data_IF_941651307168
#
_entry.id   IF_941651307168
#
_cell.length_a   1.000
_cell.length_b   1.000
_cell.length_c   1.000
_cell.angle_alpha   90.00
_cell.angle_beta   90.00
_cell.angle_gamma   90.00
#
_symmetry.space_group_name_H-M   'P 1'
#
loop_
_entity.id
_entity.type
_entity.pdbx_description
1 polymer ?
#
# COMPACT_ATOMS: atom_id res chain seq x y z
N UNK A 1 -31.22 -12.05 3.24
CA UNK A 1 -29.91 -12.06 3.38
C UNK A 1 -30.02 -10.99 2.17
N UNK A 2 -28.17 -10.31 2.39
CA UNK A 2 -28.16 -8.99 1.27
C UNK A 2 -27.09 -9.91 0.43
N UNK A 3 -27.37 -9.61 -0.52
CA UNK A 3 -25.82 -10.27 -1.26
C UNK A 3 -25.04 -9.03 -1.51
N UNK A 4 -24.07 -8.81 -1.14
CA UNK A 4 -23.36 -7.49 -1.43
C UNK A 4 -22.40 -7.57 -2.95
N UNK A 5 -22.19 -8.56 -3.52
CA UNK A 5 -22.17 -9.26 -4.66
C UNK A 5 -23.10 -8.56 -5.86
N UNK A 6 -24.26 -8.97 -5.80
CA UNK A 6 -25.51 -8.04 -6.11
C UNK A 6 -25.44 -6.87 -6.18
N UNK A 7 -25.45 -5.95 -5.41
CA UNK A 7 -25.25 -4.96 -4.56
C UNK A 7 -24.14 -4.38 -5.56
N UNK A 8 -22.98 -4.61 -5.58
CA UNK A 8 -21.58 -3.85 -6.04
C UNK A 8 -21.65 -4.33 -7.53
N UNK A 9 -22.00 -5.00 -8.09
CA UNK A 9 -22.45 -5.27 -9.60
C UNK A 9 -23.40 -4.28 -10.21
N UNK A 10 -24.32 -3.78 -9.53
CA UNK A 10 -25.06 -2.78 -9.87
C UNK A 10 -24.51 -1.30 -9.02
N UNK A 11 -23.68 -1.17 -8.30
CA UNK A 11 -23.57 0.21 -7.52
C UNK A 11 -21.95 -0.05 -7.93
N UNK A 12 -21.37 1.11 -8.62
CA UNK A 12 -19.97 1.56 -8.53
C UNK A 12 -19.63 2.67 -7.37
N UNK A 13 -18.61 2.35 -7.46
CA UNK A 13 -17.57 3.39 -6.45
C UNK A 13 -17.94 4.61 -7.39
N UNK A 14 -17.92 5.35 -8.37
CA UNK A 14 -17.62 6.39 -8.83
C UNK A 14 -19.34 6.81 -8.90
N UNK A 15 -20.63 5.81 -9.23
CA UNK A 15 -21.63 6.44 -8.78
C UNK A 15 -21.95 6.84 -7.30
N UNK A 16 -21.79 6.29 -6.11
CA UNK A 16 -21.94 6.98 -5.09
C UNK A 16 -20.75 8.31 -5.00
N UNK A 17 -19.47 8.35 -5.31
CA UNK A 17 -18.25 9.54 -5.53
C UNK A 17 -19.23 10.57 -6.18
N UNK A 18 -20.03 10.42 -6.78
CA UNK A 18 -20.44 11.42 -8.09
C UNK A 18 -21.79 12.11 -7.03
N UNK A 19 -22.17 11.44 -6.64
CA UNK A 19 -23.70 12.23 -5.53
C UNK A 19 -22.92 12.63 -4.05
N UNK A 20 -21.37 11.80 -3.47
CA UNK A 20 -20.64 12.96 -2.77
C UNK A 20 -20.14 14.01 -3.24
N UNK A 21 -20.26 14.53 -4.65
CA UNK A 21 -19.93 16.02 -5.35
C UNK A 21 -18.62 15.78 -5.99
N UNK A 22 -17.73 14.63 -5.92
CA UNK A 22 -16.95 14.50 -6.92
C UNK A 22 -16.81 14.35 -8.46
N UNK A 23 -16.16 14.81 -8.82
CA UNK A 23 -16.01 14.86 -10.28
C UNK A 23 -15.45 13.66 -11.30
N UNK A 24 -14.82 13.76 -11.92
CA UNK A 24 -14.15 13.11 -13.06
C UNK A 24 -12.89 14.21 -13.39
N UNK A 25 -12.02 13.73 -12.98
CA UNK A 25 -10.98 14.51 -13.21
C UNK A 25 -10.30 14.00 -14.85
N UNK A 26 -10.47 14.69 -15.97
CA UNK A 26 -9.71 14.44 -17.39
C UNK A 26 -8.60 14.70 -17.79
N UNK A 27 -7.89 15.38 -16.57
CA UNK A 27 -6.67 15.88 -16.86
C UNK A 27 -5.88 14.41 -16.46
N UNK A 28 -6.51 13.79 -15.58
CA UNK A 28 -5.78 12.59 -15.27
C UNK A 28 -5.88 11.53 -15.81
N UNK A 29 -6.40 11.57 -17.49
CA UNK A 29 -6.64 10.67 -18.19
C UNK A 29 -7.84 9.81 -18.01
N UNK A 30 -7.98 8.71 -18.73
CA UNK A 30 -9.23 8.06 -18.93
C UNK A 30 -8.70 6.24 -19.51
N UNK A 31 -8.56 5.08 -18.58
CA UNK A 31 -8.30 4.05 -19.17
C UNK A 31 -8.80 3.15 -17.49
N UNK A 32 -7.26 1.96 -18.01
CA UNK A 32 -7.57 1.62 -16.86
C UNK A 32 -7.92 2.24 -15.66
N UNK A 33 -7.89 3.24 -14.91
CA UNK A 33 -8.09 3.81 -14.09
C UNK A 33 -8.88 5.32 -14.29
N UNK A 34 -9.67 5.32 -13.81
CA UNK A 34 -10.11 6.75 -13.22
C UNK A 34 -9.71 7.55 -12.05
N UNK A 35 -9.46 9.36 -12.09
CA UNK A 35 -9.45 10.04 -11.16
C UNK A 35 -11.04 10.57 -10.79
N UNK A 36 -10.97 10.62 -9.79
CA UNK A 36 -12.31 11.89 -9.20
C UNK A 36 -12.05 12.59 -8.08
N UNK A 37 -12.14 13.66 -8.47
CA UNK A 37 -11.90 15.09 -7.53
C UNK A 37 -12.80 15.73 -6.97
N UNK A 38 -12.74 15.49 -5.34
CA UNK A 38 -13.84 16.92 -4.78
C UNK A 38 -13.56 17.93 -4.77
N UNK A 39 -13.38 19.38 -5.65
CA UNK A 39 -13.54 20.45 -6.09
C UNK A 39 -12.17 20.54 -7.29
N UNK A 40 -12.11 21.73 -7.84
CA UNK A 40 -11.35 22.10 -9.00
C UNK A 40 -9.89 22.78 -8.65
N UNK A 41 -8.54 22.22 -9.38
CA UNK A 41 -7.61 23.10 -9.51
C UNK A 41 -6.87 23.30 -8.03
N UNK A 42 -6.93 24.55 -7.96
CA UNK A 42 -6.08 24.70 -6.28
C UNK A 42 -7.06 24.56 -4.95
N UNK A 43 -8.39 24.26 -5.45
CA UNK A 43 -9.45 23.91 -4.39
C UNK A 43 -9.95 22.65 -4.08
N UNK A 44 -8.94 21.70 -4.97
CA UNK A 44 -9.12 20.44 -4.96
C UNK A 44 -8.28 20.19 -3.61
N UNK A 45 -9.92 19.32 -2.58
CA UNK A 45 -10.00 18.81 -1.33
C UNK A 45 -9.86 17.62 -1.06
N UNK A 46 -10.55 16.90 -1.86
CA UNK A 46 -9.85 15.19 -1.92
C UNK A 46 -10.19 14.55 -3.34
N UNK A 47 -9.06 13.79 -3.78
CA UNK A 47 -8.76 13.07 -4.86
C UNK A 47 -8.80 11.50 -4.54
N UNK A 48 -9.94 10.63 -5.49
CA UNK A 48 -10.03 8.98 -5.14
C UNK A 48 -9.63 8.80 -6.90
N UNK A 49 -8.73 7.64 -6.78
CA UNK A 49 -8.28 6.87 -8.28
C UNK A 49 -9.21 5.79 -8.18
N UNK A 50 -10.00 5.16 -9.38
CA UNK A 50 -10.85 3.91 -9.16
C UNK A 50 -10.14 3.55 -10.22
N UNK A 51 -10.00 2.09 -9.83
CA UNK A 51 -9.57 0.92 -11.25
C UNK A 51 -10.86 -0.24 -11.76
N UNK A 52 -10.71 -0.59 -12.85
CA UNK A 52 -12.06 -1.09 -13.37
C UNK A 52 -13.09 -0.40 -13.40
N UNK A 53 -13.14 0.56 -13.95
CA UNK A 53 -14.00 1.53 -14.09
C UNK A 53 -15.18 1.32 -14.88
N UNK A 54 -15.04 0.45 -15.68
CA UNK A 54 -16.11 -0.36 -16.56
C UNK A 54 -16.68 -1.51 -15.87
N UNK A 55 -15.87 -2.34 -14.66
CA UNK A 55 -16.69 -3.30 -14.16
C UNK A 55 -16.91 -2.96 -12.81
N UNK A 56 -18.52 -2.63 -12.19
CA UNK A 56 -18.69 -2.36 -11.00
C UNK A 56 -18.34 -3.09 -10.04
N UNK A 57 -18.16 -4.67 -10.61
CA UNK A 57 -18.07 -5.99 -9.18
C UNK A 57 -16.88 -5.66 -8.66
N UNK A 58 -15.98 -5.73 -10.05
CA UNK A 58 -14.41 -5.43 -9.47
C UNK A 58 -13.39 -3.74 -9.21
N UNK A 59 -14.87 -3.12 -9.40
CA UNK A 59 -14.04 -1.26 -8.86
C UNK A 59 -13.27 -1.46 -7.34
N UNK A 60 -12.06 -0.99 -7.58
CA UNK A 60 -11.62 -0.56 -5.89
C UNK A 60 -10.93 1.00 -5.73
N UNK A 61 -11.37 0.98 -4.67
CA UNK A 61 -10.50 2.59 -4.83
C UNK A 61 -9.13 2.57 -3.98
N UNK A 62 -8.56 3.77 -4.68
CA UNK A 62 -7.01 4.09 -3.84
C UNK A 62 -6.91 5.82 -4.00
N UNK A 63 -5.75 5.89 -2.98
CA UNK A 63 -5.66 7.59 -2.80
C UNK A 63 -4.22 7.43 -3.16
N UNK A 64 -4.01 8.53 -3.44
CA UNK A 64 -2.53 8.74 -3.67
C UNK A 64 -1.48 8.85 -2.59
N UNK A 65 -1.66 9.10 -1.71
CA UNK A 65 -1.65 9.16 0.04
C UNK A 65 -1.51 7.83 0.69
N UNK A 66 -1.27 7.13 -0.27
CA UNK A 66 -1.78 5.41 -0.21
C UNK A 66 -2.29 5.03 1.38
N UNK A 67 -3.13 5.96 1.73
CA UNK A 67 -4.35 5.08 1.99
C UNK A 67 -5.02 3.99 1.31
N UNK A 68 -5.71 2.95 1.38
CA UNK A 68 -6.05 2.21 0.63
C UNK A 68 -7.17 1.92 1.14
N UNK A 69 -8.42 2.48 0.63
CA UNK A 69 -9.94 2.45 0.95
C UNK A 69 -10.70 1.27 -0.18
N UNK A 70 -11.38 0.45 0.14
CA UNK A 70 -12.21 -0.01 -0.65
C UNK A 70 -13.75 0.98 -0.78
N UNK A 71 -14.35 0.37 -1.53
CA UNK A 71 -15.63 1.43 -2.25
C UNK A 71 -16.70 1.03 -0.88
N UNK A 72 -16.71 -0.15 -0.01
CA UNK A 72 -17.19 -0.19 1.53
C UNK A 72 -16.88 0.88 2.32
N UNK A 73 -15.25 1.02 2.37
CA UNK A 73 -14.71 2.20 3.21
C UNK A 73 -14.65 4.04 2.89
N UNK A 74 -15.17 3.79 1.58
CA UNK A 74 -15.05 5.03 0.75
C UNK A 74 -16.77 5.33 1.14
N UNK A 75 -17.73 4.68 1.46
CA UNK A 75 -18.81 4.96 1.79
C UNK A 75 -19.05 5.36 3.15
N UNK A 76 -18.55 4.54 4.14
CA UNK A 76 -18.24 4.12 5.18
C UNK A 76 -17.94 5.53 5.58
N UNK A 77 -16.85 6.59 5.01
CA UNK A 77 -16.19 7.63 5.39
C UNK A 77 -16.67 8.78 5.19
N UNK A 78 -18.05 8.46 4.52
CA UNK A 78 -18.78 9.60 3.97
C UNK A 78 -20.63 9.17 4.54
N UNK A 79 -20.63 8.29 5.13
CA UNK A 79 -22.34 7.83 5.61
C UNK A 79 -22.99 9.05 6.18
N UNK A 80 -22.21 9.91 6.66
CA UNK A 80 -22.77 11.31 7.46
C UNK A 80 -23.55 12.17 6.27
N UNK A 81 -23.18 11.86 4.71
CA UNK A 81 -23.77 12.43 4.09
C UNK A 81 -25.07 11.87 3.11
N UNK A 82 -25.59 10.52 3.96
CA UNK A 82 -26.29 10.34 3.60
C UNK A 82 -27.49 9.91 4.75
N UNK A 83 -28.95 10.66 4.84
CA UNK A 83 -29.89 9.85 6.06
C UNK A 83 -29.99 8.64 5.88
N UNK A 84 -29.08 7.74 6.59
CA UNK A 84 -29.58 6.39 6.47
C UNK A 84 -29.61 5.60 7.63
N UNK A 85 -31.10 5.02 8.56
CA UNK A 85 -31.21 4.71 9.59
C UNK A 85 -30.41 3.00 9.57
N UNK A 86 -29.54 2.70 10.96
CA UNK A 86 -29.04 1.25 10.84
C UNK A 86 -28.54 1.00 12.45
N UNK A 87 -28.18 -0.63 12.73
CA UNK A 87 -27.75 -0.39 14.09
C UNK A 87 -25.75 -0.54 13.89
N UNK A 88 -25.56 -0.70 12.78
CA UNK A 88 -24.16 -0.60 12.59
C UNK A 88 -23.97 0.04 10.96
N UNK A 89 -22.55 0.26 10.48
CA UNK A 89 -22.32 0.66 9.37
C UNK A 89 -22.52 -0.01 8.28
N UNK A 90 -22.19 -1.41 8.34
CA UNK A 90 -23.14 -2.17 7.45
C UNK A 90 -24.15 -2.45 7.28
N UNK A 91 -25.24 -1.94 8.07
CA UNK A 91 -26.45 -2.58 7.78
C UNK A 91 -26.85 -1.21 6.78
N UNK A 92 -25.77 0.38 7.31
CA UNK A 92 -25.84 1.50 6.64
C UNK A 92 -25.98 1.20 5.18
N UNK A 93 -24.29 1.07 5.27
CA UNK A 93 -23.78 0.93 3.75
C UNK A 93 -24.62 -0.24 2.36
N UNK A 94 -25.49 -0.99 3.13
CA UNK A 94 -25.98 -2.04 2.65
C UNK A 94 -27.60 -1.03 1.67
N UNK A 95 -28.18 -0.24 2.82
CA UNK A 95 -29.42 0.66 2.26
C UNK A 95 -28.57 1.01 1.63
N UNK A 96 -27.57 2.14 1.69
CA UNK A 96 -27.07 3.31 0.58
C UNK A 96 -27.20 2.56 -0.77
N UNK A 97 -26.73 0.94 -0.61
CA UNK A 97 -26.16 0.34 -2.22
C UNK A 97 -27.39 0.19 -2.66
N UNK A 98 -28.15 -0.55 -1.25
CA UNK A 98 -29.60 -0.87 -2.22
C UNK A 98 -30.47 0.49 -2.88
N UNK A 99 -30.30 1.50 -2.34
CA UNK A 99 -30.88 3.12 -2.85
C UNK A 99 -30.47 3.19 -4.12
N UNK A 100 -29.05 3.25 -4.59
CA UNK A 100 -28.36 3.66 -5.37
C UNK A 100 -28.54 2.32 -6.80
N UNK A 101 -29.07 1.03 -6.12
CA UNK A 101 -29.09 -0.22 -7.22
C UNK A 101 -30.63 0.11 -7.30
N UNK A 102 -31.79 1.15 -7.23
CA UNK A 102 -32.93 0.80 -7.02
C UNK A 102 -33.29 -0.66 -6.31
N UNK A 103 -33.15 -0.94 -5.50
CA UNK A 103 -33.62 -2.30 -5.02
C UNK A 103 -33.64 -1.81 -3.66
N UNK A 104 -35.14 -2.95 -2.82
CA UNK A 104 -35.77 -2.65 -1.65
C UNK A 104 -34.65 -2.77 -1.14
N UNK A 105 -34.27 -1.58 0.03
CA UNK A 105 -34.18 -1.87 1.23
C UNK A 105 -34.30 -2.91 2.10
N UNK A 106 -32.88 -3.52 2.54
CA UNK A 106 -32.56 -4.52 3.04
C UNK A 106 -33.86 -4.50 4.50
N UNK A 107 -34.44 -5.68 5.15
CA UNK A 107 -34.64 -5.36 6.12
C UNK A 107 -33.88 -6.63 7.29
N UNK A 108 -33.30 -5.87 8.29
CA UNK A 108 -32.45 -6.68 9.53
C UNK A 108 -33.01 -7.38 10.52
N UNK A 109 -32.84 -8.14 10.31
CA UNK A 109 -33.25 -9.35 11.62
C UNK A 109 -32.18 -9.50 12.61
N UNK A 110 -32.35 -9.39 14.28
CA UNK A 110 -31.43 -9.53 15.18
C UNK A 110 -30.09 -10.35 14.95
N UNK A 111 -30.89 -11.56 14.40
CA UNK A 111 -29.58 -13.08 14.20
C UNK A 111 -29.15 -13.05 12.62
N UNK A 112 -28.51 -11.52 12.71
CA UNK A 112 -28.06 -11.60 11.14
C UNK A 112 -26.49 -11.56 11.33
N UNK A 113 -25.96 -12.84 11.22
CA UNK A 113 -24.62 -13.58 10.37
C UNK A 113 -23.85 -13.01 9.33
N UNK A 114 -23.25 -11.67 9.43
CA UNK A 114 -22.37 -11.51 8.06
C UNK A 114 -21.80 -12.27 7.54
N UNK A 115 -22.06 -13.38 6.89
CA UNK A 115 -21.73 -14.29 5.53
C UNK A 115 -20.11 -13.68 4.76
N UNK A 116 -19.28 -13.31 5.22
CA UNK A 116 -17.93 -12.75 4.23
C UNK A 116 -18.61 -13.71 3.03
N UNK A 117 -18.70 -13.18 2.29
CA UNK A 117 -18.97 -13.84 0.30
C UNK A 117 -17.03 -13.77 0.33
N UNK A 118 -16.57 -15.60 0.43
CA UNK A 118 -14.94 -15.82 -0.16
C UNK A 118 -15.05 -15.10 -1.50
N UNK A 119 -14.66 -13.73 -1.84
CA UNK A 119 -14.23 -13.74 -3.37
C UNK A 119 -13.57 -14.45 -3.87
N UNK A 120 -14.24 -15.52 -4.73
CA UNK A 120 -13.73 -16.13 -5.79
C UNK A 120 -12.23 -15.32 -6.60
N UNK A 121 -11.43 -15.13 -5.91
CA UNK A 121 -9.95 -15.42 -5.95
C UNK A 121 -9.69 -16.63 -6.66
N UNK A 122 -9.47 -16.42 -8.09
CA UNK A 122 -8.79 -17.59 -8.77
C UNK A 122 -7.59 -17.98 -8.55
N UNK A 123 -7.30 -19.07 -7.56
CA UNK A 123 -6.06 -19.47 -7.11
C UNK A 123 -5.01 -18.75 -8.22
N UNK A 124 -3.69 -19.07 -7.70
CA UNK A 124 -2.68 -18.62 -8.53
C UNK A 124 -2.47 -20.19 -9.24
N UNK A 125 -2.44 -19.73 -10.63
CA UNK A 125 -2.02 -20.71 -11.62
C UNK A 125 -0.75 -20.42 -12.11
N UNK A 126 0.05 -21.42 -11.64
CA UNK A 126 1.75 -21.70 -12.03
C UNK A 126 1.84 -21.63 -13.66
N UNK A 127 0.53 -22.63 -13.96
CA UNK A 127 1.15 -23.19 -15.13
C UNK A 127 1.06 -21.96 -16.48
N UNK A 128 0.28 -21.10 -16.00
CA UNK A 128 0.16 -19.76 -16.95
C UNK A 128 1.61 -18.82 -17.07
N UNK A 129 2.46 -19.50 -16.51
CA UNK A 129 3.74 -18.67 -16.12
C UNK A 129 4.97 -19.33 -17.13
N UNK A 130 5.46 -18.58 -18.09
CA UNK A 130 6.81 -19.20 -18.42
C UNK A 130 8.08 -18.88 -17.06
N UNK A 131 8.66 -19.77 -16.57
CA UNK A 131 9.59 -19.09 -15.10
C UNK A 131 10.74 -19.70 -15.22
N UNK A 132 11.98 -18.74 -14.91
CA UNK A 132 13.13 -19.19 -15.10
C UNK A 132 14.12 -18.72 -13.81
N UNK A 133 14.94 -19.57 -13.75
CA UNK A 133 16.01 -18.88 -12.77
C UNK A 133 17.03 -17.33 -13.71
N UNK A 134 17.20 -16.72 -12.80
CA UNK A 134 18.10 -15.11 -13.33
C UNK A 134 19.82 -16.17 -13.43
N UNK A 135 19.56 -16.26 -14.76
CA UNK A 135 21.48 -16.24 -14.71
C UNK A 135 22.43 -15.07 -13.87
N UNK A 136 23.15 -15.76 -13.26
CA UNK A 136 24.13 -14.61 -12.42
C UNK A 136 25.08 -14.21 -13.50
N UNK A 137 25.72 -14.49 -14.63
CA UNK A 137 26.58 -14.18 -15.54
C UNK A 137 25.61 -13.09 -16.36
N UNK A 138 24.58 -13.42 -16.50
CA UNK A 138 24.09 -12.57 -17.45
C UNK A 138 22.51 -11.75 -17.06
N UNK A 139 23.06 -10.75 -16.05
CA UNK A 139 22.27 -10.26 -15.20
C UNK A 139 21.25 -8.92 -16.14
N UNK A 140 19.99 -8.98 -16.13
CA UNK A 140 19.11 -8.61 -16.90
C UNK A 140 19.07 -6.52 -16.76
N UNK A 141 19.13 -5.94 -17.54
CA UNK A 141 19.80 -4.75 -17.46
C UNK A 141 19.26 -3.52 -16.52
N UNK A 142 18.00 -4.17 -16.17
CA UNK A 142 16.68 -3.71 -15.01
C UNK A 142 17.34 -3.96 -13.89
N UNK A 143 17.79 -4.39 -13.41
CA UNK A 143 18.61 -4.40 -11.68
C UNK A 143 19.78 -3.31 -12.17
N UNK A 144 20.44 -2.88 -13.20
CA UNK A 144 21.59 -1.24 -13.27
C UNK A 144 20.60 -0.35 -13.78
N UNK A 145 19.66 0.03 -14.22
CA UNK A 145 18.78 0.80 -14.09
C UNK A 145 18.32 1.11 -12.63
N UNK A 146 18.24 0.26 -12.30
CA UNK A 146 17.76 0.06 -10.06
C UNK A 146 18.73 0.41 -9.17
N UNK A 147 20.70 0.69 -9.94
CA UNK A 147 21.60 0.78 -9.16
C UNK A 147 22.23 -0.30 -8.62
N UNK A 148 21.50 -1.39 -8.35
CA UNK A 148 21.70 -2.60 -8.03
C UNK A 148 22.95 -3.19 -8.84
N UNK A 149 23.82 -3.16 -7.68
CA UNK A 149 25.44 -3.64 -8.12
C UNK A 149 24.98 -5.44 -8.59
N UNK A 150 25.65 -6.01 -9.64
CA UNK A 150 25.92 -7.63 -9.89
C UNK A 150 26.24 -8.24 -8.43
N UNK A 151 26.90 -7.85 -7.92
CA UNK A 151 27.22 -9.31 -6.48
C UNK A 151 25.65 -8.64 -5.50
N UNK A 152 25.04 -7.92 -5.83
CA UNK A 152 23.81 -7.60 -5.13
C UNK A 152 23.01 -8.32 -5.73
N UNK A 153 23.13 -8.52 -7.22
CA UNK A 153 21.95 -9.45 -8.19
C UNK A 153 22.03 -10.67 -7.30
N UNK A 154 23.59 -11.22 -7.91
CA UNK A 154 24.42 -12.82 -7.32
C UNK A 154 23.53 -13.08 -6.12
N UNK A 155 23.74 -12.30 -5.06
CA UNK A 155 23.29 -12.98 -3.74
C UNK A 155 21.16 -12.87 -3.49
N UNK A 156 20.94 -12.22 -4.18
CA UNK A 156 19.12 -12.37 -4.15
C UNK A 156 18.85 -13.21 -5.77
N UNK A 157 19.78 -13.75 -6.45
CA UNK A 157 19.39 -14.92 -7.26
C UNK A 157 18.74 -15.43 -7.41
N UNK A 158 18.85 -16.57 -6.05
CA UNK A 158 18.22 -17.60 -5.39
C UNK A 158 16.49 -17.19 -5.41
N UNK A 159 16.34 -16.12 -4.55
CA UNK A 159 15.02 -15.30 -4.48
C UNK A 159 14.01 -14.68 -5.50
N UNK A 160 14.50 -14.71 -6.80
CA UNK A 160 13.89 -14.30 -7.95
C UNK A 160 13.86 -14.73 -9.41
N UNK A 161 13.15 -14.13 -9.83
CA UNK A 161 13.17 -15.50 -11.23
C UNK A 161 12.52 -14.44 -12.65
N UNK A 162 13.02 -14.79 -13.70
CA UNK A 162 12.39 -14.48 -15.27
C UNK A 162 10.96 -14.98 -15.32
N UNK A 163 10.13 -14.32 -15.26
CA UNK A 163 8.84 -14.62 -15.53
C UNK A 163 8.27 -14.30 -16.80
N UNK A 164 7.18 -14.75 -17.68
CA UNK A 164 6.44 -14.22 -19.05
C UNK A 164 5.19 -14.74 -18.20
N UNK A 165 4.15 -13.92 -18.66
CA UNK A 165 2.73 -14.46 -19.04
C UNK A 165 2.78 -15.19 -20.33
N UNK A 166 2.38 -16.04 -20.49
CA UNK A 166 1.66 -16.94 -21.65
C UNK A 166 0.78 -16.57 -21.92
N UNK A 167 -0.05 -15.57 -21.69
CA UNK A 167 -1.79 -15.26 -21.98
C UNK A 167 -1.50 -13.56 -22.56
N UNK A 168 -0.06 -13.62 -22.59
CA UNK A 168 0.32 -11.94 -23.04
C UNK A 168 0.78 -12.35 -24.50
N UNK A 169 0.14 -12.52 -25.33
CA UNK A 169 0.82 -12.42 -26.92
C UNK A 169 1.48 -11.81 -27.35
N UNK A 170 1.29 -10.29 -26.76
CA UNK A 170 1.81 -9.11 -27.16
C UNK A 170 3.45 -8.78 -27.11
N UNK A 171 4.03 -9.85 -25.70
CA UNK A 171 4.89 -9.31 -25.38
C UNK A 171 6.00 -11.17 -24.95
N UNK A 172 6.86 -10.70 -25.78
CA UNK A 172 7.50 -12.04 -25.87
C UNK A 172 9.34 -12.10 -24.90
N UNK A 173 9.32 -10.99 -23.92
CA UNK A 173 9.97 -10.86 -23.44
C UNK A 173 9.74 -11.38 -21.91
N UNK A 174 10.98 -11.18 -21.32
CA UNK A 174 10.97 -11.43 -19.44
C UNK A 174 10.95 -10.04 -18.34
N UNK A 175 10.17 -10.43 -18.15
CA UNK A 175 9.83 -9.67 -16.92
C UNK A 175 10.45 -10.30 -15.14
N UNK A 176 10.90 -9.27 -14.32
CA UNK A 176 11.43 -9.83 -13.20
C UNK A 176 9.92 -9.92 -12.50
N UNK A 177 10.09 -11.31 -11.94
CA UNK A 177 8.76 -12.33 -10.94
C UNK A 177 9.78 -12.26 -9.67
N UNK A 178 9.34 -11.76 -8.44
CA UNK A 178 9.49 -11.93 -7.28
C UNK A 178 8.60 -12.56 -6.30
N UNK A 179 8.82 -14.42 -6.57
CA UNK A 179 7.93 -15.17 -5.56
C UNK A 179 7.71 -14.65 -4.91
N UNK A 180 6.08 -15.13 -4.00
CA UNK A 180 5.62 -15.09 -2.84
C UNK A 180 5.44 -16.23 -2.40
N UNK A 181 5.80 -16.48 -1.37
CA UNK A 181 5.77 -17.51 -0.07
C UNK A 181 5.03 -17.23 0.90
N UNK A 182 4.59 -18.14 2.13
CA UNK A 182 4.17 -17.81 2.98
C UNK A 182 5.15 -18.31 4.44
N UNK A 183 4.97 -18.08 5.44
CA UNK A 183 5.23 -18.51 6.70
C UNK A 183 6.06 -20.14 6.97
N UNK A 184 5.01 -21.01 6.80
CA UNK A 184 4.34 -22.54 6.03
C UNK A 184 5.31 -23.15 6.04
N UNK A 185 5.31 -23.00 4.45
CA UNK A 185 6.14 -23.50 3.52
C UNK A 185 7.21 -22.54 2.37
N UNK A 186 7.47 -23.33 1.14
CA UNK A 186 8.46 -22.53 0.27
C UNK A 186 7.59 -22.42 -0.91
N UNK A 187 6.30 -23.17 -1.15
CA UNK A 187 5.42 -23.44 -1.84
C UNK A 187 4.84 -21.54 -2.89
N UNK A 188 5.58 -21.21 -3.92
CA UNK A 188 5.21 -20.01 -4.66
C UNK A 188 3.41 -20.23 -4.68
N UNK A 189 3.17 -19.16 -4.41
CA UNK A 189 1.43 -18.71 -4.22
C UNK A 189 1.75 -17.67 -5.23
N UNK A 190 2.24 -17.17 -6.03
CA UNK A 190 2.39 -15.87 -6.78
C UNK A 190 3.43 -15.09 -7.01
N UNK A 191 3.42 -13.93 -7.81
CA UNK A 191 4.75 -13.12 -7.84
C UNK A 191 4.08 -11.80 -7.87
N UNK A 192 5.18 -11.60 -7.18
CA UNK A 192 5.48 -9.57 -7.80
C UNK A 192 6.28 -9.55 -8.82
N UNK A 193 5.63 -8.56 -9.96
CA UNK A 193 6.42 -8.71 -11.46
C UNK A 193 6.74 -6.99 -11.53
N UNK A 194 7.68 -7.10 -12.33
CA UNK A 194 8.38 -5.86 -12.25
C UNK A 194 9.21 -5.89 -13.69
N UNK A 195 8.81 -5.36 -14.27
CA UNK A 195 9.71 -5.00 -16.00
C UNK A 195 9.95 -3.20 -15.99
N UNK A 196 10.46 -3.25 -17.37
CA UNK A 196 11.02 -2.16 -18.08
C UNK A 196 9.59 -0.96 -17.94
N UNK A 197 10.69 -0.11 -18.12
CA UNK A 197 9.58 1.45 -18.64
C UNK A 197 8.39 1.49 -17.14
N UNK A 198 8.80 1.22 -16.16
CA UNK A 198 8.00 1.19 -14.84
C UNK A 198 7.21 0.47 -14.58
N UNK A 199 7.00 -1.21 -15.55
CA UNK A 199 5.85 -1.79 -15.43
C UNK A 199 6.19 -2.40 -14.06
N UNK A 200 4.67 -2.96 -13.62
CA UNK A 200 4.59 -3.28 -12.38
C UNK A 200 3.26 -4.01 -11.97
N UNK A 201 3.01 -5.06 -11.37
CA UNK A 201 1.89 -5.92 -11.58
C UNK A 201 2.22 -6.67 -10.44
N UNK A 202 1.44 -7.78 -10.28
CA UNK A 202 1.07 -8.98 -9.81
C UNK A 202 0.61 -10.22 -10.83
N UNK A 203 1.11 -11.70 -10.54
CA UNK A 203 0.91 -12.63 -11.31
C UNK A 203 -0.78 -12.83 -11.01
N UNK A 204 -1.55 -13.14 -12.01
CA UNK A 204 -2.59 -13.01 -11.61
C UNK A 204 -3.30 -14.56 -10.69
N UNK A 205 -3.93 -14.04 -9.56
CA UNK A 205 -4.31 -15.27 -8.86
C UNK A 205 -3.47 -15.06 -7.70
N UNK A 206 -2.20 -14.24 -7.61
CA UNK A 206 -1.51 -14.06 -6.45
C UNK A 206 -1.72 -13.98 -4.73
N UNK A 207 -1.59 -14.93 -3.97
CA UNK A 207 -1.46 -15.21 -2.81
C UNK A 207 -1.16 -13.60 -2.20
N UNK A 208 -1.85 -12.47 -2.19
CA UNK A 208 -1.11 -11.18 -1.94
C UNK A 208 -1.56 -10.94 0.09
N UNK A 209 -2.62 -12.07 0.23
CA UNK A 209 -3.15 -11.79 1.88
C UNK A 209 -2.27 -12.54 2.56
N UNK A 210 -1.47 -13.54 2.67
CA UNK A 210 -1.05 -14.44 3.39
C UNK A 210 -0.03 -14.34 2.71
N UNK A 211 0.95 -14.18 1.77
CA UNK A 211 2.06 -14.20 1.47
C UNK A 211 3.03 -13.39 0.78
N UNK A 212 4.19 -13.25 0.96
CA UNK A 212 5.24 -12.42 0.25
C UNK A 212 6.68 -12.89 0.33
N UNK A 213 7.61 -12.13 -0.74
CA UNK A 213 8.63 -12.05 -1.03
C UNK A 213 9.65 -12.18 -0.03
N UNK A 214 10.10 -13.19 0.25
CA UNK A 214 10.72 -13.50 0.95
C UNK A 214 12.40 -14.07 0.74
N UNK A 215 13.22 -13.25 0.86
CA UNK A 215 14.38 -13.51 0.97
C UNK A 215 15.67 -13.87 2.05
N UNK A 216 15.36 -15.03 2.72
CA UNK A 216 16.29 -15.53 3.50
C UNK A 216 17.13 -15.96 3.05
N UNK A 217 18.83 -15.28 3.78
CA UNK A 217 20.04 -15.01 3.59
C UNK A 217 20.88 -15.88 4.42
N UNK A 218 19.73 -16.47 5.92
CA UNK A 218 20.70 -17.20 6.88
C UNK A 218 21.07 -18.54 5.92
N UNK A 219 20.32 -18.57 4.77
CA UNK A 219 20.63 -20.22 4.18
C UNK A 219 19.78 -21.28 4.77
N UNK A 220 18.83 -20.65 5.13
CA UNK A 220 17.28 -21.79 5.49
C UNK A 220 17.13 -21.82 6.82
N UNK A 221 18.37 -21.44 7.35
CA UNK A 221 18.43 -21.98 9.28
C UNK A 221 17.36 -20.74 9.83
N UNK A 222 16.05 -21.00 10.05
CA UNK A 222 15.34 -19.73 10.61
C UNK A 222 15.77 -19.70 12.46
N UNK A 223 16.19 -20.69 13.20
CA UNK A 223 16.72 -19.75 14.79
C UNK A 223 18.03 -19.36 14.31
N UNK A 224 18.83 -19.21 13.51
CA UNK A 224 19.72 -18.22 13.56
C UNK A 224 19.23 -17.03 13.20
N UNK A 225 18.25 -16.29 12.67
CA UNK A 225 17.79 -15.49 11.75
C UNK A 225 17.89 -14.43 13.13
N UNK A 226 18.39 -13.36 13.00
CA UNK A 226 18.60 -11.79 13.82
C UNK A 226 17.66 -11.43 13.19
N UNK A 227 17.18 -10.47 12.29
CA UNK A 227 16.81 -9.34 11.80
C UNK A 227 15.62 -9.93 10.85
N UNK A 228 14.47 -9.32 10.62
CA UNK A 228 13.64 -9.51 9.51
C UNK A 228 13.27 -8.21 9.01
N UNK A 229 14.02 -7.52 7.85
CA UNK A 229 13.61 -6.42 7.48
C UNK A 229 12.20 -6.58 6.71
N UNK A 230 11.27 -5.91 6.77
CA UNK A 230 9.80 -5.64 6.09
C UNK A 230 10.45 -4.26 5.13
N UNK A 231 10.14 -4.00 3.79
CA UNK A 231 10.07 -3.16 2.64
C UNK A 231 8.74 -3.36 1.89
N UNK A 232 8.14 -2.05 1.33
CA UNK A 232 7.27 -1.82 0.21
C UNK A 232 7.41 -2.90 -1.08
N UNK A 233 8.70 -2.63 -1.76
CA UNK A 233 8.68 -3.77 -2.47
C UNK A 233 10.02 -4.35 -2.61
N UNK A 234 10.32 -4.84 -3.48
CA UNK A 234 11.96 -6.33 -3.29
C UNK A 234 12.60 -5.49 -3.77
N UNK A 235 12.58 -3.89 -4.93
CA UNK A 235 14.23 -3.41 -5.10
C UNK A 235 14.27 -2.39 -4.13
N UNK A 236 13.61 -1.80 -3.21
CA UNK A 236 13.89 -1.35 -1.37
C UNK A 236 14.59 -2.43 -0.94
N UNK A 237 14.11 -3.50 -0.66
CA UNK A 237 14.36 -4.13 0.22
C UNK A 237 15.85 -4.85 -0.45
N UNK A 238 16.06 -4.76 -1.99
CA UNK A 238 17.47 -5.38 -2.27
C UNK A 238 18.47 -3.83 -2.18
N UNK A 239 18.15 -2.58 -2.43
CA UNK A 239 18.87 -1.25 -2.48
C UNK A 239 19.13 -1.17 -0.81
N UNK A 240 18.08 -1.41 0.22
CA UNK A 240 18.31 -1.40 1.84
C UNK A 240 19.48 -2.57 1.96
N UNK A 241 19.81 -3.66 1.32
CA UNK A 241 21.11 -4.34 1.45
C UNK A 241 22.13 -3.61 1.26
N UNK A 242 22.13 -3.19 -0.27
CA UNK A 242 23.55 -3.38 -0.62
C UNK A 242 23.87 -1.97 -0.03
N UNK A 243 22.92 -0.99 0.26
CA UNK A 243 23.80 0.62 1.25
C UNK A 243 23.89 0.27 2.56
N UNK A 244 23.59 -0.98 3.19
CA UNK A 244 23.65 -1.14 4.42
C UNK A 244 24.87 -2.53 4.82
N UNK A 245 24.59 -3.20 3.65
CA UNK A 245 25.03 -4.77 3.95
C UNK A 245 26.68 -5.07 4.79
N UNK A 246 27.46 -3.76 4.89
CA UNK A 246 28.30 -3.78 6.17
C UNK A 246 28.25 -3.73 7.37
N UNK A 247 26.92 -3.31 7.67
CA UNK A 247 26.48 -2.79 8.85
C UNK A 247 25.74 -4.67 9.20
N UNK A 248 24.99 -5.00 8.08
CA UNK A 248 24.26 -6.35 8.25
C UNK A 248 25.02 -7.53 7.98
N UNK A 249 24.70 -8.40 9.17
CA UNK A 249 25.06 -9.85 9.12
C UNK A 249 24.30 -10.84 8.19
N UNK A 250 24.77 -12.39 7.70
CA UNK A 250 24.06 -13.03 7.00
C UNK A 250 23.22 -13.96 7.23
N UNK A 251 22.98 -13.71 8.94
CA UNK A 251 21.30 -13.86 9.63
C UNK A 251 20.63 -13.05 9.63
N UNK A 252 20.35 -12.67 8.38
CA UNK A 252 18.87 -11.84 7.93
C UNK A 252 18.36 -12.10 6.93
N UNK A 253 16.62 -11.81 7.24
CA UNK A 253 15.58 -12.03 6.04
C UNK A 253 15.09 -10.41 5.60
N UNK A 254 15.14 -10.21 4.15
CA UNK A 254 14.46 -9.18 3.53
C UNK A 254 13.09 -9.90 3.57
N UNK A 255 12.37 -8.93 3.60
CA UNK A 255 10.55 -8.86 3.04
C UNK A 255 9.96 -7.75 1.79
N UNK A 256 9.60 -8.28 0.87
CA UNK A 256 8.76 -7.25 0.33
C UNK A 256 7.50 -7.69 0.58
N UNK A 257 6.36 -6.70 0.75
CA UNK A 257 4.96 -6.72 1.21
C UNK A 257 4.29 -6.47 -0.45
N UNK A 258 4.92 -5.91 -1.32
CA UNK A 258 4.23 -5.79 -2.42
C UNK A 258 3.38 -4.66 -2.86
N UNK A 259 3.35 -3.79 -1.75
CA UNK A 259 2.67 -1.94 -1.97
C UNK A 259 1.96 -2.58 -0.51
N UNK A 260 0.27 -2.04 -0.29
CA UNK A 260 -0.42 -2.60 0.58
C UNK A 260 -0.44 -4.25 1.06
N UNK A 261 0.18 -4.12 2.07
CA UNK A 261 -0.25 -5.65 2.85
C UNK A 261 -1.05 -5.91 4.35
N UNK A 262 -1.71 -6.92 4.61
CA UNK A 262 -2.58 -7.45 5.25
C UNK A 262 -1.58 -7.70 6.62
N UNK A 263 -2.29 -7.95 7.41
CA UNK A 263 -2.03 -8.86 9.01
C UNK A 263 -1.17 -10.08 8.86
N UNK A 264 -1.76 -11.02 8.41
CA UNK A 264 -1.46 -12.09 8.13
C UNK A 264 -0.13 -12.04 7.27
N UNK A 265 0.03 -11.29 6.07
CA UNK A 265 1.57 -11.33 5.56
C UNK A 265 2.88 -10.92 6.46
N UNK A 266 2.87 -10.37 7.94
CA UNK A 266 3.68 -9.65 8.20
C UNK A 266 3.95 -11.24 9.41
N UNK A 267 2.67 -11.50 9.71
CA UNK A 267 2.10 -12.70 10.94
C UNK A 267 2.62 -13.85 10.07
N UNK A 268 2.89 -14.20 8.98
CA UNK A 268 3.08 -15.36 8.72
C UNK A 268 4.64 -15.57 8.42
N UNK A 269 5.33 -14.25 8.03
CA UNK A 269 6.68 -14.34 7.93
C UNK A 269 6.89 -14.42 9.72
N UNK A 270 6.90 -13.76 10.36
CA UNK A 270 7.37 -13.84 11.75
C UNK A 270 6.83 -15.04 12.47
N UNK A 271 6.18 -15.46 12.04
CA UNK A 271 5.65 -17.09 12.87
C UNK A 271 6.73 -18.16 12.31
N UNK A 272 7.79 -18.11 10.91
CA UNK A 272 8.87 -18.63 10.53
C UNK A 272 10.05 -18.49 11.29
N UNK A 273 10.71 -16.89 11.64
CA UNK A 273 11.51 -15.97 12.34
C UNK A 273 11.14 -16.11 13.90
N UNK A 274 10.41 -16.85 14.61
CA UNK A 274 9.81 -16.03 15.99
C UNK A 274 10.89 -15.47 17.03
N UNK A 275 11.96 -15.82 16.71
CA UNK A 275 13.24 -14.83 17.39
C UNK A 275 14.18 -13.94 16.90
N UNK A 276 13.79 -13.51 16.17
CA UNK A 276 14.07 -12.71 14.97
C UNK A 276 13.54 -10.80 15.17
N UNK A 277 14.74 -10.06 15.26
CA UNK A 277 13.71 -8.76 15.40
C UNK A 277 13.07 -8.19 14.48
N UNK A 278 12.10 -7.65 14.24
CA UNK A 278 11.56 -7.17 12.83
C UNK A 278 11.54 -5.66 12.75
N UNK A 279 11.98 -5.34 11.75
CA UNK A 279 12.40 -3.92 11.11
C UNK A 279 11.46 -3.61 10.39
N UNK A 280 10.88 -2.01 10.45
CA UNK A 280 10.00 -1.22 9.61
C UNK A 280 11.27 -0.39 8.62
N UNK A 281 10.82 -1.19 7.48
CA UNK A 281 11.86 -0.32 6.66
C UNK A 281 11.41 0.09 5.57
N UNK A 282 9.97 0.65 5.89
CA UNK A 282 9.31 0.94 4.34
C UNK A 282 9.78 2.45 4.29
N UNK A 283 8.97 3.59 2.68
CA UNK A 283 8.99 4.77 2.35
C UNK A 283 8.71 5.62 3.55
N UNK A 284 9.78 6.89 2.88
CA UNK A 284 9.28 8.06 4.00
C UNK A 284 8.39 8.99 3.88
N UNK A 285 7.46 8.42 2.45
CA UNK A 285 5.91 9.28 2.89
C UNK A 285 5.00 8.73 3.91
N UNK A 286 3.64 9.51 3.63
CA UNK A 286 2.88 9.22 4.63
C UNK A 286 1.83 7.86 4.32
N UNK A 287 1.89 7.16 3.23
CA UNK A 287 1.74 5.49 3.44
C UNK A 287 2.81 4.70 4.38
N UNK A 288 3.55 4.60 3.99
CA UNK A 288 4.90 4.01 4.64
C UNK A 288 4.95 4.24 6.35
N UNK A 289 4.86 5.69 6.49
CA UNK A 289 4.61 5.63 7.91
C UNK A 289 3.44 5.28 8.47
N UNK A 290 2.23 5.30 7.56
CA UNK A 290 1.45 4.81 8.58
C UNK A 290 1.33 2.73 8.10
N UNK A 291 1.81 2.23 7.59
CA UNK A 291 2.50 0.78 7.56
C UNK A 291 3.27 0.75 8.75
N UNK A 292 4.34 1.70 8.88
CA UNK A 292 4.75 1.64 9.91
C UNK A 292 4.42 0.92 11.41
N UNK A 293 3.23 2.28 11.80
CA UNK A 293 2.37 2.09 12.64
C UNK A 293 1.19 0.83 12.61
N UNK A 294 1.03 0.51 11.37
CA UNK A 294 0.16 -0.62 11.69
C UNK A 294 1.30 -1.95 11.94
N UNK A 295 2.10 -2.13 11.40
CA UNK A 295 2.76 -3.26 11.55
C UNK A 295 3.47 -2.88 13.38
N UNK A 296 3.91 -1.62 13.44
CA UNK A 296 3.75 -1.69 15.29
C UNK A 296 2.77 -2.05 16.03
N UNK A 297 1.57 -1.67 15.82
CA UNK A 297 0.05 -2.05 16.18
C UNK A 297 -0.04 -3.77 16.29
N UNK A 298 0.14 -4.36 15.33
CA UNK A 298 0.21 -5.62 15.04
C UNK A 298 0.98 -6.54 15.98
N UNK A 299 2.54 -6.07 15.64
CA UNK A 299 3.67 -7.19 16.38
C UNK A 299 3.57 -6.73 17.53
N UNK A 300 3.63 -5.61 18.27
CA UNK A 300 3.50 -5.34 19.47
C UNK A 300 2.26 -5.32 20.71
N UNK A 301 0.97 -5.92 19.81
CA UNK A 301 -0.21 -6.19 20.59
C UNK A 301 -0.98 -5.13 20.73
N UNK A 302 -0.36 -3.79 20.34
CA UNK A 302 -1.25 -2.51 20.92
C UNK A 302 -2.58 -2.00 19.69
N UNK A 303 -3.32 -2.47 19.96
CA UNK A 303 -4.38 -1.80 19.28
C UNK A 303 -4.79 -0.40 19.52
N UNK A 304 -4.74 -0.37 18.05
CA UNK A 304 -4.30 1.34 17.48
C UNK A 304 -5.39 1.24 16.39
N UNK A 305 -6.10 2.80 16.44
CA UNK A 305 -6.99 2.99 15.42
C UNK A 305 -6.23 4.22 14.49
N UNK A 306 -6.11 4.04 13.27
CA UNK A 306 -5.48 5.18 12.90
C UNK A 306 -6.61 6.35 12.10
N UNK A 307 -7.41 7.11 12.26
CA UNK A 307 -8.36 7.60 11.42
C UNK A 307 -7.11 9.26 11.07
N UNK A 308 -8.37 9.84 9.46
CA UNK A 308 -7.80 11.29 9.62
C UNK A 308 -9.20 11.88 9.65
N UNK A 309 -8.44 12.85 9.79
CA UNK A 309 -9.60 14.00 10.49
C UNK A 309 -10.11 14.46 8.68
N UNK A 310 -11.71 16.02 8.85
CA UNK A 310 -12.08 16.24 7.91
C UNK A 310 -10.83 17.61 7.20
N UNK A 311 -9.95 18.22 8.34
CA UNK A 311 -8.34 18.71 7.96
C UNK A 311 -7.41 17.89 7.21
N UNK A 312 -7.11 16.76 7.16
CA UNK A 312 -5.90 15.94 6.70
C UNK A 312 -5.36 15.24 7.48
N UNK A 313 -5.34 15.85 9.07
CA UNK A 313 -4.67 15.06 9.98
C UNK A 313 -4.43 13.76 10.76
N UNK A 314 -3.68 12.95 10.25
CA UNK A 314 -3.36 11.80 11.09
C UNK A 314 -3.79 11.72 12.75
N UNK A 315 -4.99 10.68 13.18
CA UNK A 315 -4.94 10.86 14.50
C UNK A 315 -4.99 9.26 14.71
N UNK A 316 -3.78 9.16 15.58
CA UNK A 316 -3.73 7.67 16.33
C UNK A 316 -4.56 7.64 17.66
N UNK A 317 -5.88 7.00 17.69
CA UNK A 317 -6.09 5.98 19.22
C UNK A 317 -5.30 4.80 19.82
N UNK A 318 -4.52 4.98 20.60
CA UNK A 318 -4.14 4.06 21.25
C UNK A 318 -3.86 4.07 22.80
N UNK A 319 -4.22 3.13 23.07
CA UNK A 319 -3.90 2.78 25.62
C UNK A 319 -5.07 3.93 25.81
N UNK A 320 -5.94 4.14 25.15
CA UNK A 320 -6.99 5.06 26.01
C UNK A 320 -6.75 6.64 25.49
N UNK A 321 -5.74 6.78 24.72
CA UNK A 321 -5.17 8.42 24.70
C UNK A 321 -5.41 8.53 22.68
N UNK A 322 -5.44 9.78 22.50
CA UNK A 322 -6.01 10.34 20.99
C UNK A 322 -4.47 11.07 20.90
N UNK A 323 -3.55 10.36 19.76
CA UNK A 323 -2.37 11.53 19.00
C UNK A 323 -2.76 12.12 18.14
N UNK A 324 -2.50 13.27 17.79
CA UNK A 324 -2.36 14.00 16.58
C UNK A 324 -0.91 13.75 15.89
N UNK A 325 -0.78 13.40 14.66
CA UNK A 325 0.36 13.06 14.29
C UNK A 325 0.73 13.97 13.23
N UNK A 326 1.37 14.62 13.31
CA UNK A 326 2.14 15.96 12.52
C UNK A 326 3.08 15.27 11.36
N UNK A 327 2.53 15.68 9.90
CA UNK A 327 3.41 15.50 9.16
C UNK A 327 4.70 15.15 8.49
N UNK A 328 4.95 16.44 9.40
CA UNK A 328 6.87 17.15 9.03
C UNK A 328 7.54 16.09 9.91
N UNK A 329 6.64 15.25 11.03
CA UNK A 329 7.72 14.42 11.57
C UNK A 329 7.69 13.42 11.55
N UNK A 330 8.42 12.16 12.30
CA UNK A 330 8.12 10.78 12.12
C UNK A 330 7.26 10.55 13.17
N UNK A 331 6.29 10.02 12.82
CA UNK A 331 4.76 9.34 13.50
C UNK A 331 5.32 8.31 14.40
N UNK A 332 6.33 7.53 14.25
CA UNK A 332 6.41 6.24 15.58
C UNK A 332 7.17 7.41 16.65
N UNK A 333 7.85 8.36 16.75
CA UNK A 333 8.83 9.03 17.73
C UNK A 333 7.51 9.92 18.27
N UNK A 334 6.63 10.49 17.53
CA UNK A 334 5.33 11.30 17.99
C UNK A 334 4.51 10.41 18.90
N UNK A 335 4.06 9.36 18.46
CA UNK A 335 3.69 8.65 19.41
C UNK A 335 4.52 7.94 20.51
N UNK A 336 5.75 7.42 20.71
CA UNK A 336 6.46 7.17 21.78
C UNK A 336 6.70 8.12 22.61
N UNK A 337 6.63 9.22 22.21
CA UNK A 337 6.71 10.32 22.98
C UNK A 337 5.55 10.52 23.97
N UNK A 338 4.22 10.46 23.12
CA UNK A 338 2.93 10.44 23.99
C UNK A 338 2.36 9.13 24.59
N UNK A 339 2.89 8.20 24.34
CA UNK A 339 2.48 6.58 25.10
C UNK A 339 3.69 6.15 26.16
N UNK A 340 4.90 6.82 25.94
CA UNK A 340 5.92 6.48 27.03
C UNK A 340 6.41 4.90 26.82
N UNK A 341 6.44 4.57 25.31
CA UNK A 341 6.94 3.04 25.53
C UNK A 341 8.32 2.56 24.62
N UNK A 342 8.66 1.64 25.17
CA UNK A 342 9.54 0.98 24.65
C UNK A 342 9.23 -0.20 23.48
N UNK A 343 9.65 -0.27 22.19
CA UNK A 343 8.94 -1.32 21.42
C UNK A 343 10.04 -2.57 20.79
N UNK A 344 9.64 -3.47 20.41
CA UNK A 344 10.36 -4.90 20.03
C UNK A 344 10.67 -4.20 18.44
N UNK A 345 9.87 -3.50 17.72
CA UNK A 345 9.80 -3.45 16.59
C UNK A 345 10.66 -2.46 16.30
N UNK A 346 11.49 -1.99 15.07
CA UNK A 346 12.76 -1.13 14.91
C UNK A 346 12.61 -0.65 13.87
N UNK A 347 12.81 0.71 13.71
CA UNK A 347 12.63 1.71 12.35
C UNK A 347 13.85 1.60 12.10
N UNK A 348 14.23 1.30 10.79
CA UNK A 348 15.19 2.12 9.57
C UNK A 348 14.94 2.36 8.12
N UNK A 349 14.39 4.19 8.13
CA UNK A 349 13.75 4.48 7.25
C UNK A 349 15.36 4.95 6.49
N UNK A 350 14.59 5.05 5.36
CA UNK A 350 15.20 5.52 4.36
C UNK A 350 15.72 6.96 4.82
N UNK A 351 17.09 7.97 3.97
CA UNK A 351 17.88 8.97 4.90
C UNK A 351 16.66 10.22 4.79
N UNK A 352 16.01 11.17 5.41
CA UNK A 352 15.30 11.79 5.11
C UNK A 352 14.76 12.89 3.84
N UNK A 353 15.49 13.14 2.89
CA UNK A 353 15.73 13.47 1.94
C UNK A 353 14.82 12.80 0.46
N UNK A 354 15.52 11.17 1.05
CA UNK A 354 14.58 10.13 0.05
C UNK A 354 13.28 9.82 0.37
N UNK A 355 12.64 9.30 -0.72
CA UNK A 355 11.29 8.61 -0.60
C UNK A 355 11.59 7.80 -0.43
N UNK A 356 11.97 6.34 -0.24
CA UNK A 356 12.58 5.16 -0.62
C UNK A 356 14.10 4.68 -0.70
N UNK A 357 14.10 3.21 -0.36
CA UNK A 357 15.92 2.77 -0.12
C UNK A 357 16.01 2.99 -1.94
N UNK A 358 15.12 2.95 -2.75
CA UNK A 358 15.91 2.37 -4.44
C UNK A 358 15.87 4.17 -4.82
N UNK A 359 15.16 5.37 -4.39
CA UNK A 359 15.58 6.31 -4.66
C UNK A 359 16.86 6.61 -3.80
N UNK A 360 17.31 6.30 -2.98
CA UNK A 360 18.83 6.65 -1.34
C UNK A 360 19.35 5.91 -2.62
N UNK A 361 19.63 4.83 -3.10
CA UNK A 361 20.71 4.53 -3.89
C UNK A 361 20.90 4.76 -4.94
N UNK A 362 20.06 5.54 -5.47
CA UNK A 362 19.99 5.97 -7.05
C UNK A 362 20.24 7.89 -6.75
N UNK A 363 20.62 8.03 -6.29
CA UNK A 363 20.67 9.34 -5.25
C UNK A 363 19.22 10.69 -6.21
N UNK A 364 18.45 9.72 -5.56
CA UNK A 364 17.41 10.73 -6.41
C UNK A 364 16.36 11.24 -5.24
N UNK A 365 16.91 12.71 -4.21
CA UNK A 365 15.97 12.82 -3.63
C UNK A 365 14.81 13.56 -3.88
N UNK A 366 13.92 13.33 -2.86
CA UNK A 366 12.73 14.20 -3.31
C UNK A 366 12.90 16.17 -3.16
N UNK A 367 12.06 16.19 -4.43
CA UNK A 367 12.15 17.58 -4.17
C UNK A 367 11.41 18.13 -3.55
N UNK A 368 12.14 19.53 -2.39
CA UNK A 368 11.44 19.82 -1.31
C UNK A 368 10.31 20.86 -1.76
N UNK A 369 9.10 20.16 -1.56
CA UNK A 369 7.98 21.49 -2.40
C UNK A 369 7.89 22.63 -1.00
N UNK A 370 9.14 22.53 -0.57
CA UNK A 370 9.16 24.12 0.31
C UNK A 370 9.09 25.47 0.20
N UNK A 371 10.31 25.19 -1.43
CA UNK A 371 10.63 26.58 -1.92
C UNK A 371 9.14 26.79 -2.56
N UNK A 372 8.25 26.09 -3.22
CA UNK A 372 7.04 26.37 -3.74
C UNK A 372 5.40 27.08 -2.25
N UNK A 373 6.01 26.53 -1.46
CA UNK A 373 5.27 27.20 -0.17
C UNK A 373 5.46 29.01 0.12
N UNK A 374 7.01 28.72 -0.32
CA UNK A 374 7.72 30.41 0.32
C UNK A 374 7.47 31.31 -0.87
N UNK A 375 7.20 30.86 -2.18
CA UNK A 375 7.51 31.21 -3.67
C UNK A 375 6.15 31.91 -3.41
N UNK A 376 4.72 30.82 -3.17
CA UNK A 376 3.94 31.68 -2.87
C UNK A 376 3.34 32.41 -2.01
N UNK A 377 3.55 32.20 -0.98
CA UNK A 377 3.79 33.15 0.08
C UNK A 377 4.47 34.86 -0.42
N UNK A 378 5.38 34.64 -1.16
CA UNK A 378 6.47 35.88 -1.45
C UNK A 378 5.18 36.45 -3.13
N UNK A 379 4.92 36.01 -3.57
CA UNK A 379 4.06 36.60 -4.63
C UNK A 379 2.47 36.73 -3.89
N UNK A 380 2.40 36.21 -3.03
CA UNK A 380 0.70 36.98 -2.84
C UNK A 380 1.29 38.08 -1.43
N UNK A 381 2.33 38.40 -0.53
CA UNK A 381 2.35 39.07 0.08
C UNK A 381 2.73 40.59 -1.35
N UNK A 382 3.71 40.21 -1.83
CA UNK A 382 3.69 41.13 -3.31
C UNK A 382 2.91 41.63 -3.83
N UNK A 383 1.50 40.80 -3.99
CA UNK A 383 0.44 41.24 -4.12
C UNK A 383 -0.17 42.25 -3.31
N UNK A 384 -0.42 41.58 -2.40
CA UNK A 384 -1.25 42.72 -1.75
C UNK A 384 -0.93 44.06 -0.80
N UNK A 385 0.95 44.00 -1.19
CA UNK A 385 1.81 45.26 -1.48
C UNK A 385 1.02 46.06 -2.57
N UNK A 386 1.04 45.38 -3.82
CA UNK A 386 0.54 46.40 -5.40
C UNK A 386 -0.87 46.62 -5.24
N UNK A 387 -1.55 46.25 -4.17
CA UNK A 387 -3.10 46.34 -3.92
C UNK A 387 -3.32 47.73 -3.19
N UNK A 388 -2.57 48.55 -2.83
CA UNK A 388 -3.23 50.14 -2.35
C UNK A 388 -4.23 50.13 -2.18
N UNK A 389 -4.85 51.04 -1.00
CA UNK A 389 -5.60 51.00 -0.71
C UNK A 389 -6.54 52.34 -1.85
N UNK A 390 -7.75 51.05 -2.08
CA UNK A 390 -8.51 52.07 -2.93
C UNK A 390 -9.44 53.57 -2.14
N UNK A 391 -9.21 54.81 -2.71
CA UNK A 391 -10.11 55.57 -1.85
C UNK A 391 -11.43 55.59 -2.65
#
# INVERSE_FOLDING_TARGET
NVDFQVLKSKVGIDDVAYELGFRLDRKAGVGRYIEMALGDGKEKRDAIIICNPHDKAAQRLFRRDGSNETDMAHIRAHLHAFEVSGKNDWQKIAKVLARFAHMPEPEYREDFEYIKSAGHTKDFDSTRYVVKPINPDKIPAIFDQRGLSDETVRTFAPFIRLIRDKKNENFDGYNIGFPYTNGENDKVRGYEIRGYGGYKSKAAGSDSSTSAWVADLSGGYPNIVKHVIFCESAFDAMAFYQLNRKQLGKNIVLVSLGGTFSDAQITSVMNRYPEARPFDCFDNDQAGRVYGLRMLSLLEHIPMNINRTEDGLLVVEAKNRSVALEADRPFRVQLQEQLSSRYKVRQWLPPKAFKDWNDCLLNRPMEIKADKLKQDQINNLAERRNAGPKL
#
